data_IF_445268990489
#
_entry.id   IF_445268990489
#
_cell.length_a   1.000
_cell.length_b   1.000
_cell.length_c   1.000
_cell.angle_alpha   90.00
_cell.angle_beta   90.00
_cell.angle_gamma   90.00
#
_symmetry.space_group_name_H-M   'P 1'
#
loop_
_entity.id
_entity.type
_entity.pdbx_description
1 polymer ?
#
# COMPACT_ATOMS: atom_id res chain seq x y z
N UNK A 1 -14.56 10.76 -2.93
CA UNK A 1 -12.90 10.48 -3.42
C UNK A 1 -12.37 9.25 -2.64
N UNK A 2 -11.47 9.06 -3.87
CA UNK A 2 -11.13 7.89 -3.32
C UNK A 2 -10.28 7.28 -2.60
N UNK A 3 -10.43 6.60 -1.39
CA UNK A 3 -9.46 6.24 -0.30
C UNK A 3 -8.22 5.09 -0.65
N UNK A 4 -7.30 5.79 -0.04
CA UNK A 4 -5.78 5.11 0.14
C UNK A 4 -5.65 4.94 1.35
N UNK A 5 -5.39 3.70 1.82
CA UNK A 5 -4.51 2.98 2.50
C UNK A 5 -3.32 3.16 2.30
N UNK A 6 -1.78 3.74 3.22
CA UNK A 6 -0.88 3.63 3.22
C UNK A 6 0.03 3.06 4.52
N UNK A 7 0.73 2.09 4.19
CA UNK A 7 0.95 1.14 5.39
C UNK A 7 2.95 1.60 5.40
N UNK A 8 3.84 1.77 5.95
CA UNK A 8 5.02 1.94 6.53
C UNK A 8 5.13 2.28 7.58
N UNK A 9 6.06 1.72 8.08
CA UNK A 9 6.93 1.92 9.36
C UNK A 9 7.85 2.80 9.57
N UNK A 10 8.06 3.53 8.39
CA UNK A 10 8.78 5.31 8.95
C UNK A 10 7.52 6.19 8.80
N UNK A 11 7.63 6.91 9.93
CA UNK A 11 7.05 8.21 10.21
C UNK A 11 7.10 9.40 9.57
N UNK A 12 8.39 9.51 8.47
CA UNK A 12 8.62 10.23 7.63
C UNK A 12 7.83 10.14 6.60
N UNK A 13 8.45 9.01 6.05
CA UNK A 13 7.63 8.45 4.90
C UNK A 13 6.22 8.69 4.95
N UNK A 14 5.45 8.36 5.19
CA UNK A 14 3.85 8.38 5.97
C UNK A 14 3.63 9.09 6.04
N UNK A 15 4.29 10.50 6.45
CA UNK A 15 3.61 12.17 6.59
C UNK A 15 3.66 12.24 4.89
N UNK A 16 5.04 11.97 4.19
CA UNK A 16 5.68 12.48 2.85
C UNK A 16 4.04 12.20 1.99
N UNK A 17 3.84 10.52 2.27
CA UNK A 17 3.11 9.98 0.94
C UNK A 17 1.86 10.46 1.41
N UNK A 18 1.06 10.64 3.02
CA UNK A 18 0.22 11.54 3.23
C UNK A 18 -0.41 12.77 3.13
N UNK A 19 0.83 13.58 3.24
CA UNK A 19 0.75 15.46 2.33
C UNK A 19 0.44 14.89 1.06
N UNK A 20 1.29 14.27 0.04
CA UNK A 20 0.83 14.51 -1.34
C UNK A 20 -0.27 13.85 -1.62
N UNK A 21 -0.27 12.61 -1.39
CA UNK A 21 -1.82 12.39 -1.53
C UNK A 21 -3.17 13.08 -1.29
N UNK A 22 -3.22 13.58 -0.05
CA UNK A 22 -4.05 14.69 0.72
C UNK A 22 -4.00 15.87 -0.34
N UNK A 23 -2.95 16.52 -0.85
CA UNK A 23 -3.01 17.68 -1.46
C UNK A 23 -3.41 17.19 -2.93
N UNK A 24 -3.48 16.05 -3.38
CA UNK A 24 -4.01 15.52 -4.96
C UNK A 24 -5.36 14.79 -4.77
N UNK A 25 -5.82 15.29 -3.39
CA UNK A 25 -7.33 15.01 -3.70
C UNK A 25 -8.16 13.12 -2.84
N UNK A 26 -6.82 12.55 -2.32
CA UNK A 26 -7.38 11.52 -1.84
C UNK A 26 -7.73 11.50 -0.29
N UNK A 27 -8.60 10.62 0.22
CA UNK A 27 -8.88 10.59 1.72
C UNK A 27 -7.90 9.80 1.96
N UNK A 28 -6.80 9.69 3.01
CA UNK A 28 -5.61 8.69 3.13
C UNK A 28 -5.73 8.61 4.76
N UNK A 29 -5.43 7.22 4.81
CA UNK A 29 -5.66 6.47 6.02
C UNK A 29 -4.43 5.97 6.25
N UNK A 30 -3.53 5.18 7.27
CA UNK A 30 -2.35 5.21 7.81
C UNK A 30 -1.99 4.05 8.55
N UNK A 31 -0.52 3.46 8.07
CA UNK A 31 -0.74 2.34 9.54
C UNK A 31 0.61 1.76 9.26
N UNK A 32 1.21 1.37 10.44
CA UNK A 32 2.54 1.53 10.66
C UNK A 32 3.33 0.00 10.82
N UNK A 33 2.36 -0.85 10.71
CA UNK A 33 2.85 -2.43 10.31
C UNK A 33 1.55 -2.92 9.52
N UNK A 34 1.60 -4.21 9.41
CA UNK A 34 0.83 -5.29 8.68
C UNK A 34 -0.14 -5.36 9.44
N UNK A 35 -0.58 -5.73 10.66
CA UNK A 35 -1.81 -6.20 11.79
C UNK A 35 -1.93 -4.47 11.67
N UNK A 36 -1.93 -3.29 11.40
CA UNK A 36 -2.63 -1.80 11.69
C UNK A 36 -3.50 -2.13 10.44
N UNK A 37 -2.64 -2.32 9.29
CA UNK A 37 -3.74 -2.38 8.04
C UNK A 37 -4.89 -3.61 8.21
N UNK A 38 -4.67 -4.80 8.67
CA UNK A 38 -5.61 -5.45 9.05
C UNK A 38 -6.87 -4.71 10.14
N UNK A 39 -6.71 -4.27 11.22
CA UNK A 39 -7.29 -3.35 11.74
C UNK A 39 -7.68 -2.45 11.12
N UNK A 40 -7.13 -1.60 10.47
CA UNK A 40 -7.57 -0.53 9.58
C UNK A 40 -8.95 -0.81 8.89
N UNK A 41 -8.61 -1.72 8.12
CA UNK A 41 -9.55 -2.75 7.27
C UNK A 41 -10.89 -3.05 8.04
N UNK A 42 -10.21 -3.32 8.96
CA UNK A 42 -11.55 -4.10 10.11
C UNK A 42 -12.96 -3.03 10.45
N UNK A 43 -12.13 -1.86 10.76
CA UNK A 43 -12.86 -1.11 11.31
C UNK A 43 -13.32 0.42 10.38
N UNK A 44 -12.80 0.31 9.73
CA UNK A 44 -12.97 1.30 8.64
C UNK A 44 -13.78 0.66 7.08
N UNK A 45 -13.46 0.03 6.57
CA UNK A 45 -13.88 -0.71 5.38
C UNK A 45 -12.93 -0.90 4.73
N UNK A 46 -12.85 -1.47 3.33
CA UNK A 46 -12.17 -1.82 2.24
C UNK A 46 -12.17 -0.68 1.80
N UNK A 47 -10.22 -0.05 1.66
CA UNK A 47 -10.75 1.01 1.07
C UNK A 47 -10.11 1.08 -0.94
N UNK A 48 -10.25 2.34 -1.31
CA UNK A 48 -10.34 1.91 -2.74
C UNK A 48 -8.54 1.14 -3.58
N UNK A 49 -7.50 1.71 -2.44
CA UNK A 49 -6.22 1.27 -2.71
C UNK A 49 -5.38 1.02 -1.59
N UNK A 50 -4.92 -0.06 -1.91
CA UNK A 50 -3.57 -0.28 -0.78
C UNK A 50 -2.30 -0.23 -1.26
N UNK A 51 -1.45 0.79 -0.62
CA UNK A 51 -0.07 1.03 -0.62
C UNK A 51 0.66 0.85 0.44
N UNK A 52 1.52 -0.78 0.13
CA UNK A 52 2.06 -1.26 1.13
C UNK A 52 3.35 -1.18 1.45
N UNK A 53 4.29 -0.89 1.98
CA UNK A 53 5.74 -1.13 1.73
C UNK A 53 5.49 -3.05 2.01
N UNK A 54 6.50 -3.01 1.77
CA UNK A 54 6.79 -5.22 1.60
C UNK A 54 7.44 -5.46 3.02
N UNK A 55 8.33 -4.75 3.44
CA UNK A 55 8.71 -4.89 4.62
C UNK A 55 8.62 -4.09 6.01
N UNK A 56 8.19 -4.57 7.02
CA UNK A 56 7.55 -3.66 8.22
C UNK A 56 7.76 -5.02 9.12
N UNK A 57 7.83 -4.29 10.77
CA UNK A 57 7.92 -4.78 11.71
C UNK A 57 6.31 -5.57 12.18
N UNK A 58 6.82 -6.49 12.62
CA UNK A 58 5.56 -7.53 13.30
C UNK A 58 4.58 -8.65 11.98
N UNK A 59 4.10 -7.84 11.00
CA UNK A 59 3.46 -8.36 10.16
C UNK A 59 4.26 -7.16 9.17
N UNK A 60 4.38 -8.43 7.83
CA UNK A 60 5.12 -7.35 6.45
C UNK A 60 3.95 -7.28 5.69
N UNK A 61 3.94 -6.21 4.89
CA UNK A 61 2.83 -5.72 3.84
C UNK A 61 2.09 -6.93 3.02
N UNK A 62 3.16 -7.76 2.47
CA UNK A 62 2.90 -9.11 2.13
C UNK A 62 1.87 -9.87 2.90
N UNK A 63 2.40 -10.07 3.90
CA UNK A 63 1.31 -11.26 4.64
C UNK A 63 0.03 -10.49 4.98
N UNK A 64 0.02 -9.39 5.49
CA UNK A 64 -1.64 -8.70 5.39
C UNK A 64 -2.17 -8.95 4.07
N UNK A 65 -1.68 -8.33 3.12
CA UNK A 65 -2.22 -8.67 1.77
C UNK A 65 -2.72 -9.91 1.96
N UNK A 66 -1.85 -10.98 1.97
CA UNK A 66 -2.39 -12.20 2.14
C UNK A 66 -3.71 -12.80 2.73
N UNK A 67 -3.76 -11.98 4.15
CA UNK A 67 -4.53 -12.44 4.94
C UNK A 67 -5.80 -11.85 4.13
N UNK A 68 -5.06 -10.35 3.74
CA UNK A 68 -6.64 -9.53 3.26
C UNK A 68 -7.69 -10.15 2.10
N UNK A 69 -6.80 -11.17 1.29
CA UNK A 69 -7.41 -11.57 0.15
C UNK A 69 -7.89 -13.14 0.41
N UNK A 70 -7.39 -13.53 1.21
CA UNK A 70 -8.03 -14.87 2.46
C UNK A 70 -9.15 -14.40 2.72
N UNK A 71 -9.88 -13.42 3.25
CA UNK A 71 -11.07 -13.04 3.50
C UNK A 71 -11.90 -12.21 2.48
N UNK A 72 -11.04 -12.78 1.06
CA UNK A 72 -11.95 -11.79 -0.04
C UNK A 72 -11.75 -10.20 -0.39
N UNK A 73 -10.97 -9.74 0.12
CA UNK A 73 -10.68 -8.15 0.48
C UNK A 73 -10.06 -8.02 -1.27
N UNK A 74 -11.22 -8.08 -2.41
CA UNK A 74 -9.76 -7.47 -3.48
C UNK A 74 -9.92 -6.31 -3.88
N UNK A 75 -9.22 -5.44 -3.29
CA UNK A 75 -8.95 -4.32 -3.84
C UNK A 75 -7.45 -4.10 -4.31
N UNK A 76 -7.24 -3.07 -5.04
CA UNK A 76 -6.14 -2.62 -6.06
C UNK A 76 -5.08 -2.29 -5.27
N UNK A 77 -3.44 -3.32 -5.32
CA UNK A 77 -2.71 -2.87 -4.06
C UNK A 77 -1.48 -2.66 -5.00
N UNK A 78 -0.60 -1.38 -4.26
CA UNK A 78 0.82 -1.21 -4.95
C UNK A 78 2.04 -1.69 -3.85
N UNK A 79 2.70 -2.48 -3.77
CA UNK A 79 3.73 -3.01 -2.84
C UNK A 79 4.91 -1.85 -3.55
N UNK A 80 5.38 -1.46 -2.15
CA UNK A 80 6.68 -0.21 -1.79
C UNK A 80 7.90 -1.27 -1.39
N UNK A 81 8.71 -0.97 -2.32
CA UNK A 81 9.71 -1.75 -2.28
C UNK A 81 10.99 -0.88 -2.15
N UNK A 82 12.29 -1.96 -1.81
CA UNK A 82 13.87 -1.26 -1.95
C UNK A 82 14.46 -1.98 -2.65
N UNK A 83 13.71 -3.21 -3.33
CA UNK A 83 14.04 -3.70 -4.68
C UNK A 83 13.87 -3.38 -5.79
N UNK A 84 14.35 -3.73 -6.76
CA UNK A 84 14.50 -2.82 -7.72
C UNK A 84 13.85 -3.84 -8.87
N UNK A 85 13.69 -4.41 -8.80
CA UNK A 85 13.32 -6.14 -9.29
C UNK A 85 11.53 -6.57 -8.64
N UNK A 86 10.57 -6.55 -9.62
CA UNK A 86 9.33 -7.46 -9.02
C UNK A 86 9.66 -8.81 -9.49
N UNK A 87 10.17 -9.65 -9.80
CA UNK A 87 10.92 -10.85 -9.88
C UNK A 87 11.84 -11.41 -8.62
N UNK A 88 11.74 -10.55 -7.60
CA UNK A 88 12.44 -10.81 -6.83
C UNK A 88 11.97 -11.59 -5.64
N UNK A 89 12.80 -12.40 -4.33
CA UNK A 89 11.94 -13.52 -3.81
C UNK A 89 11.22 -12.68 -2.71
N UNK A 90 11.05 -11.70 -2.80
CA UNK A 90 10.16 -10.82 -1.49
C UNK A 90 8.51 -10.41 -2.56
N UNK A 91 8.72 -10.79 -3.79
CA UNK A 91 7.87 -10.30 -4.62
C UNK A 91 6.63 -12.16 -4.60
N UNK A 92 5.82 -11.95 -4.00
CA UNK A 92 4.84 -13.12 -4.30
C UNK A 92 4.14 -13.05 -5.73
N UNK A 93 4.06 -14.53 -6.15
CA UNK A 93 3.97 -15.20 -7.38
C UNK A 93 2.05 -15.54 -6.98
N UNK A 94 1.70 -15.64 -5.96
CA UNK A 94 0.58 -16.06 -6.11
C UNK A 94 -0.19 -15.51 -5.07
N UNK A 95 -0.18 -13.84 -5.18
CA UNK A 95 -1.10 -12.86 -4.72
C UNK A 95 -1.35 -11.51 -6.30
N UNK A 96 -2.45 -11.25 -6.65
CA UNK A 96 -2.81 -9.92 -7.29
C UNK A 96 -2.15 -8.73 -6.78
N UNK A 97 -1.17 -8.53 -7.25
CA UNK A 97 -0.69 -7.03 -7.10
C UNK A 97 -0.50 -6.24 -8.18
N UNK A 98 -0.88 -5.05 -8.76
CA UNK A 98 -1.02 -4.07 -9.72
C UNK A 98 -0.25 -3.71 -9.51
N UNK A 99 0.87 -3.74 -9.19
CA UNK A 99 2.66 -2.56 -9.35
C UNK A 99 3.43 -2.91 -8.31
N UNK A 100 4.42 -2.20 -8.86
CA UNK A 100 5.50 -2.26 -7.46
C UNK A 100 6.03 -1.10 -7.68
N UNK A 101 6.22 0.05 -6.66
CA UNK A 101 7.24 0.99 -6.76
C UNK A 101 8.34 0.75 -5.68
N UNK A 102 9.08 0.81 -6.74
CA UNK A 102 10.88 1.53 -6.12
C UNK A 102 11.03 2.20 -4.73
N UNK A 103 11.46 2.00 -4.11
CA UNK A 103 12.48 3.08 -3.40
C UNK A 103 13.68 4.02 -3.52
N UNK A 104 13.98 5.15 -4.10
CA UNK A 104 13.30 6.32 -3.61
C UNK A 104 12.03 6.52 -4.27
N UNK A 105 10.89 6.81 -3.41
CA UNK A 105 9.93 7.07 -4.58
C UNK A 105 9.69 8.54 -5.31
N UNK A 106 9.66 8.44 -6.74
CA UNK A 106 8.87 9.32 -7.28
C UNK A 106 7.64 9.45 -7.16
N UNK A 107 7.09 10.37 -6.42
CA UNK A 107 5.74 10.74 -6.18
C UNK A 107 5.06 11.25 -7.27
N UNK A 108 5.64 11.66 -8.35
CA UNK A 108 5.21 11.69 -9.75
C UNK A 108 4.16 11.24 -10.17
N UNK A 109 5.22 9.91 -10.51
CA UNK A 109 5.01 8.70 -11.09
C UNK A 109 4.02 8.00 -9.81
N UNK A 110 3.97 7.64 -8.63
CA UNK A 110 3.16 7.50 -7.89
C UNK A 110 1.62 7.90 -8.20
N UNK A 111 1.75 9.03 -7.72
CA UNK A 111 0.23 9.78 -7.99
C UNK A 111 -0.46 9.48 -9.26
N UNK A 112 0.47 9.18 -10.38
CA UNK A 112 -0.25 8.83 -11.79
C UNK A 112 -0.55 7.48 -12.08
N UNK A 113 -0.10 6.87 -11.06
CA UNK A 113 -0.07 5.27 -10.97
C UNK A 113 -1.44 5.03 -10.04
N UNK A 114 -1.52 5.92 -8.95
CA UNK A 114 -3.00 5.57 -8.36
C UNK A 114 -3.83 6.17 -9.06
N UNK A 115 -4.02 6.78 -9.87
CA UNK A 115 -5.33 7.80 -10.43
C UNK A 115 -5.41 6.61 -11.50
N UNK A 116 -5.10 6.10 -12.22
CA UNK A 116 -4.93 5.15 -13.33
C UNK A 116 -5.72 3.77 -12.10
N UNK A 117 -5.42 3.56 -11.43
CA UNK A 117 -6.17 2.61 -10.19
C UNK A 117 -7.25 2.59 -9.98
N UNK A 118 -7.42 3.58 -9.57
CA UNK A 118 -8.61 3.93 -9.06
C UNK A 118 -9.94 5.38 -9.87
N UNK A 119 -9.42 5.15 -11.13
CA UNK A 119 -10.00 5.54 -11.74
C UNK A 119 -11.49 4.79 -11.96
#
# INVERSE_FOLDING_TARGET
MATVLIADDSETILLLMRTRLEMAGYDVLTAADGQEVLDTVAGNGTPDLLLLDAMMPRKSGIDALRELRSAGHDVPTLIVSAHQNPGDADAPTDLAIDGYITKPIDFDRLLETIAELTA
#
